data_IF_447572798927
#
_entry.id   IF_447572798927
#
_cell.length_a   1.000
_cell.length_b   1.000
_cell.length_c   1.000
_cell.angle_alpha   90.00
_cell.angle_beta   90.00
_cell.angle_gamma   90.00
#
_symmetry.space_group_name_H-M   'P 1'
#
loop_
_entity.id
_entity.type
_entity.pdbx_description
1 polymer ?
#
# COMPACT_ATOMS: atom_id res chain seq x y z
N UNK A 1 10.72 25.27 7.19
CA UNK A 1 9.98 25.70 6.12
C UNK A 1 9.46 24.39 5.67
N UNK A 2 7.97 24.56 5.46
CA UNK A 2 6.91 23.83 5.18
C UNK A 2 5.92 24.03 3.84
N UNK A 3 5.16 23.14 3.01
CA UNK A 3 5.07 23.32 2.05
C UNK A 3 3.81 22.19 1.59
N UNK A 4 2.81 22.15 0.75
CA UNK A 4 2.23 21.65 -0.10
C UNK A 4 2.19 22.26 -1.60
N UNK A 5 2.53 20.87 -2.51
CA UNK A 5 2.71 20.83 -4.24
C UNK A 5 1.15 20.68 -4.63
N UNK A 6 0.13 21.23 -4.73
CA UNK A 6 -0.53 20.67 -5.66
C UNK A 6 -0.64 21.18 -7.44
N UNK A 7 -0.10 19.50 -7.03
CA UNK A 7 0.58 18.98 -9.09
C UNK A 7 0.04 17.57 -9.22
N UNK A 8 0.02 17.55 -10.62
CA UNK A 8 -0.66 16.41 -11.92
C UNK A 8 0.37 16.21 -12.47
N UNK A 9 0.34 15.13 -13.77
CA UNK A 9 -0.22 13.88 -13.27
C UNK A 9 0.70 13.44 -12.06
N UNK A 10 0.65 12.49 -11.36
CA UNK A 10 1.11 11.67 -9.94
C UNK A 10 2.37 11.23 -10.66
N UNK A 11 3.44 10.76 -9.39
CA UNK A 11 4.96 10.56 -9.95
C UNK A 11 5.36 8.91 -9.44
N UNK A 12 4.33 8.29 -7.72
CA UNK A 12 4.58 7.63 -7.60
C UNK A 12 5.40 6.00 -7.80
N UNK A 13 4.53 6.34 -8.99
CA UNK A 13 4.32 4.44 -9.63
C UNK A 13 5.84 4.42 -11.10
N UNK A 14 5.84 6.01 -11.10
CA UNK A 14 7.05 5.81 -12.73
C UNK A 14 8.49 5.16 -12.09
N UNK A 15 8.82 4.17 -12.23
CA UNK A 15 10.26 3.68 -12.40
C UNK A 15 11.23 4.56 -13.46
N UNK A 16 12.38 3.49 -13.18
CA UNK A 16 13.90 4.09 -13.77
C UNK A 16 13.24 4.19 -15.50
N UNK A 17 12.58 3.44 -15.80
CA UNK A 17 12.34 3.17 -17.43
C UNK A 17 10.89 3.17 -17.96
N UNK A 18 10.15 2.99 -17.01
CA UNK A 18 8.94 2.23 -16.91
C UNK A 18 7.90 3.62 -16.52
N UNK A 19 6.82 4.17 -17.25
CA UNK A 19 5.81 5.21 -17.12
C UNK A 19 4.64 4.24 -17.04
N UNK A 20 3.52 3.98 -15.78
CA UNK A 20 2.77 3.05 -15.00
C UNK A 20 1.45 4.09 -14.36
N UNK A 21 0.41 3.38 -14.09
CA UNK A 21 -0.45 4.00 -12.94
C UNK A 21 -1.14 5.76 -12.89
N UNK A 22 -0.54 6.12 -14.28
CA UNK A 22 -0.77 7.59 -14.54
C UNK A 22 0.59 8.52 -14.19
N UNK A 23 1.69 8.02 -14.07
CA UNK A 23 2.46 8.48 -13.37
C UNK A 23 3.90 8.56 -14.84
N UNK A 24 4.53 9.43 -14.84
CA UNK A 24 5.68 9.24 -15.93
C UNK A 24 6.68 9.83 -15.30
N UNK A 25 7.03 10.85 -14.43
CA UNK A 25 8.06 10.93 -13.74
C UNK A 25 7.76 10.82 -12.25
N UNK A 26 9.04 10.41 -11.12
CA UNK A 26 8.37 10.45 -10.12
C UNK A 26 9.12 11.42 -9.69
N UNK A 27 8.15 12.72 -9.38
CA UNK A 27 8.49 13.69 -8.71
C UNK A 27 9.25 13.99 -7.29
N UNK A 28 8.83 12.95 -6.58
CA UNK A 28 9.02 12.94 -5.06
C UNK A 28 10.48 11.89 -4.88
N UNK A 29 10.90 11.69 -5.42
CA UNK A 29 11.69 10.55 -5.62
C UNK A 29 12.96 11.58 -6.22
N UNK A 30 12.72 12.46 -7.52
CA UNK A 30 13.75 13.22 -8.47
C UNK A 30 13.84 14.56 -6.92
N UNK A 31 13.00 15.19 -6.33
CA UNK A 31 13.62 15.62 -5.46
C UNK A 31 14.20 15.13 -4.32
N UNK A 32 13.86 14.29 -4.08
CA UNK A 32 15.04 13.51 -2.74
C UNK A 32 16.63 12.90 -3.50
N UNK A 33 16.58 12.88 -4.71
CA UNK A 33 18.37 12.91 -5.36
C UNK A 33 18.48 14.28 -5.25
N UNK A 34 17.67 15.27 -5.30
CA UNK A 34 18.55 16.78 -5.85
C UNK A 34 18.46 16.91 -4.54
N UNK A 35 18.07 16.75 -3.19
CA UNK A 35 18.42 17.29 -2.04
C UNK A 35 19.46 17.06 -1.48
N UNK A 36 19.65 15.19 -1.67
CA UNK A 36 20.73 14.41 -1.32
C UNK A 36 22.08 15.05 -1.74
N UNK A 37 21.63 14.93 -3.65
CA UNK A 37 23.22 14.97 -4.21
C UNK A 37 23.39 16.81 -4.53
N UNK A 38 22.85 17.58 -4.40
CA UNK A 38 23.10 18.92 -5.26
C UNK A 38 22.91 19.58 -3.40
N UNK A 39 22.44 19.23 -2.41
CA UNK A 39 22.10 20.27 -1.65
C UNK A 39 22.65 19.66 -0.55
N UNK A 40 23.04 18.34 -0.33
CA UNK A 40 24.15 17.97 0.74
C UNK A 40 23.04 17.07 1.96
N UNK A 41 21.50 17.01 1.78
CA UNK A 41 20.53 16.59 2.92
C UNK A 41 20.97 15.25 3.21
N UNK A 42 21.45 14.85 4.27
CA UNK A 42 21.97 13.64 4.45
C UNK A 42 20.75 12.31 5.01
N UNK A 43 19.99 12.41 5.87
CA UNK A 43 18.97 11.49 5.69
C UNK A 43 17.60 12.24 5.25
N UNK A 44 17.05 11.28 4.51
CA UNK A 44 15.76 11.74 4.21
C UNK A 44 14.47 10.86 4.49
N UNK A 45 13.51 11.26 4.73
CA UNK A 45 12.19 10.36 5.14
C UNK A 45 11.46 10.69 3.82
N UNK A 46 10.68 9.63 3.17
CA UNK A 46 9.59 9.64 2.39
C UNK A 46 8.62 8.83 2.75
N UNK A 47 7.66 9.37 3.25
CA UNK A 47 6.05 8.54 3.65
C UNK A 47 4.88 9.19 2.63
N UNK A 48 5.10 7.74 2.29
CA UNK A 48 4.14 7.26 1.04
C UNK A 48 2.58 7.08 1.72
N UNK A 49 1.65 8.07 1.28
CA UNK A 49 0.06 7.75 2.18
C UNK A 49 -0.98 7.69 0.97
N UNK A 50 -0.66 7.51 -0.39
CA UNK A 50 -1.36 6.80 -1.43
C UNK A 50 -1.74 5.74 -0.75
N UNK A 51 -2.88 5.01 -1.24
CA UNK A 51 -3.48 3.74 -1.06
C UNK A 51 -2.78 2.84 -1.67
N UNK A 52 -1.87 3.30 -2.82
CA UNK A 52 -1.22 2.09 -3.87
C UNK A 52 -0.07 2.38 -3.59
N UNK A 53 0.91 1.35 -3.14
CA UNK A 53 2.09 1.42 -3.07
C UNK A 53 3.37 2.21 -4.11
N UNK A 54 3.74 2.96 -4.34
CA UNK A 54 4.68 3.54 -4.50
C UNK A 54 6.08 2.97 -5.25
N UNK A 55 6.02 1.55 -6.08
CA UNK A 55 6.71 1.18 -6.76
C UNK A 55 8.02 1.79 -7.02
N UNK A 56 7.61 2.79 -7.51
CA UNK A 56 8.94 4.21 -8.40
C UNK A 56 9.54 4.47 -7.32
N UNK A 57 8.89 4.98 -6.51
CA UNK A 57 10.11 5.25 -5.08
C UNK A 57 10.79 4.35 -4.81
N UNK A 58 10.20 3.07 -3.95
CA UNK A 58 10.85 1.70 -3.65
C UNK A 58 12.08 1.81 -4.61
N UNK A 59 11.77 1.42 -5.96
CA UNK A 59 13.05 1.45 -7.04
C UNK A 59 13.93 2.36 -6.57
N UNK A 60 13.52 3.22 -6.67
CA UNK A 60 14.68 4.84 -6.39
C UNK A 60 15.78 4.66 -5.60
N UNK A 61 15.37 4.37 -4.27
CA UNK A 61 16.14 3.42 -3.42
C UNK A 61 16.66 2.74 -2.82
N UNK A 62 16.20 1.32 -2.99
CA UNK A 62 16.07 0.37 -2.47
C UNK A 62 17.48 0.17 -1.77
N UNK A 63 18.43 0.19 -2.65
CA UNK A 63 20.05 0.23 -1.82
C UNK A 63 20.64 1.46 -1.25
N UNK A 64 19.58 2.59 -0.49
CA UNK A 64 20.22 3.41 0.04
C UNK A 64 20.12 3.69 1.37
N UNK A 65 20.78 3.68 2.20
CA UNK A 65 20.47 3.81 3.79
C UNK A 65 20.49 5.27 4.04
N UNK A 66 20.33 6.45 2.98
CA UNK A 66 20.30 7.73 2.98
C UNK A 66 18.84 7.97 3.12
N UNK A 67 18.62 7.95 2.50
CA UNK A 67 16.86 7.30 2.44
C UNK A 67 15.73 6.57 2.90
N UNK A 68 14.99 6.73 4.02
CA UNK A 68 13.85 5.82 4.38
C UNK A 68 12.88 6.29 3.74
N UNK A 69 12.19 4.75 3.10
CA UNK A 69 11.14 4.67 2.28
C UNK A 69 9.57 4.14 3.00
N UNK A 70 8.95 4.42 3.47
CA UNK A 70 7.90 4.19 4.14
C UNK A 70 6.33 4.33 3.18
N UNK A 71 5.93 2.95 3.18
CA UNK A 71 4.82 2.91 2.10
C UNK A 71 3.57 2.56 3.21
N UNK A 72 1.73 3.27 3.49
CA UNK A 72 1.34 2.54 3.55
C UNK A 72 0.12 2.08 2.76
N UNK A 73 -0.07 1.06 2.55
CA UNK A 73 -0.75 0.52 1.12
C UNK A 73 -1.83 -0.31 1.09
N UNK A 74 -2.65 -0.77 0.45
CA UNK A 74 -3.51 -1.75 0.42
C UNK A 74 -2.62 -2.36 -0.79
N UNK A 75 -2.51 -3.70 0.37
CA UNK A 75 -1.44 -4.98 -0.99
C UNK A 75 -2.85 -6.25 -0.90
N UNK A 76 -3.20 -6.36 0.22
CA UNK A 76 -3.66 -8.02 0.14
C UNK A 76 -3.29 -9.27 -1.12
N UNK A 77 -2.74 -9.19 -0.22
CA UNK A 77 -1.32 -10.32 -0.61
C UNK A 77 -0.77 -10.27 -2.46
N UNK A 78 -0.63 -9.13 -2.66
CA UNK A 78 -0.62 -8.75 -4.15
C UNK A 78 -1.42 -8.89 -5.20
N UNK A 79 -2.51 -8.54 -4.63
CA UNK A 79 -4.18 -8.45 -5.34
C UNK A 79 -4.63 -7.33 -5.71
N UNK A 80 -4.00 -6.21 -4.74
CA UNK A 80 -4.70 -5.10 -5.44
C UNK A 80 -3.38 -4.12 -6.22
N UNK A 81 -3.81 -3.05 -6.91
CA UNK A 81 -2.74 -2.54 -8.00
C UNK A 81 -1.65 -1.86 -6.96
N UNK A 82 -0.65 -1.96 -7.18
CA UNK A 82 0.78 -2.18 -8.91
C UNK A 82 0.83 -4.14 -8.51
N UNK A 83 0.74 -4.45 -7.42
CA UNK A 83 0.70 -5.98 -6.99
C UNK A 83 2.29 -6.06 -6.33
N UNK A 84 2.95 -4.73 -6.00
CA UNK A 84 4.19 -5.04 -5.49
C UNK A 84 3.92 -4.09 -4.09
N UNK A 85 5.06 -4.29 -2.99
CA UNK A 85 4.87 -3.77 -1.84
C UNK A 85 5.23 -4.98 -1.06
N UNK A 86 5.45 -5.98 -0.76
CA UNK A 86 5.42 -6.92 0.19
C UNK A 86 5.99 -6.73 1.51
N UNK A 87 5.46 -7.05 2.69
CA UNK A 87 6.30 -6.54 3.68
C UNK A 87 7.91 -6.85 4.50
N UNK A 88 8.40 -8.12 3.25
CA UNK A 88 9.72 -8.63 3.24
C UNK A 88 10.58 -8.02 2.46
N UNK A 89 9.68 -6.95 1.53
CA UNK A 89 10.85 -6.30 0.44
C UNK A 89 11.34 -4.97 1.44
N UNK A 90 12.69 -5.28 1.93
CA UNK A 90 12.75 -4.27 3.56
C UNK A 90 14.37 -3.52 2.83
N UNK A 91 14.76 -3.62 1.32
CA UNK A 91 15.51 -2.93 0.46
C UNK A 91 16.65 -3.93 0.22
N UNK A 92 17.64 -3.60 -0.14
CA UNK A 92 19.01 -4.49 -0.87
C UNK A 92 20.39 -3.79 0.09
N UNK A 93 21.45 -4.46 -0.31
CA UNK A 93 22.47 -4.09 0.40
C UNK A 93 22.65 -3.13 1.53
N UNK A 94 23.58 -2.15 1.63
CA UNK A 94 23.47 -1.04 2.50
C UNK A 94 21.84 -0.74 3.13
N UNK A 95 21.44 -0.37 2.09
CA UNK A 95 19.54 -0.27 2.36
C UNK A 95 18.59 -1.13 2.38
N UNK A 96 19.18 -2.26 3.13
CA UNK A 96 18.20 -3.61 3.96
C UNK A 96 17.59 -2.91 5.15
N UNK A 97 16.85 -2.94 5.57
CA UNK A 97 15.72 -2.24 6.98
C UNK A 97 15.64 -0.71 6.63
N UNK A 98 15.95 -0.02 5.43
CA UNK A 98 15.63 1.66 5.00
C UNK A 98 14.26 1.31 3.86
N UNK A 99 13.94 0.46 3.63
CA UNK A 99 12.70 0.48 2.94
C UNK A 99 11.62 -0.41 3.58
N UNK A 100 10.22 0.32 3.92
CA UNK A 100 8.98 -0.19 5.24
C UNK A 100 8.12 -0.08 4.23
N UNK A 101 7.35 -1.40 3.75
CA UNK A 101 5.60 -1.32 3.47
C UNK A 101 4.78 -1.94 4.70
N UNK A 102 4.37 -1.24 4.68
CA UNK A 102 3.01 -1.10 6.01
C UNK A 102 1.99 -2.03 4.87
N UNK A 103 1.93 -3.00 4.34
CA UNK A 103 1.37 -3.98 3.43
C UNK A 103 -0.27 -4.20 3.99
N UNK A 104 -1.08 -3.80 4.06
CA UNK A 104 -2.30 -3.76 4.70
C UNK A 104 -2.90 -5.20 3.90
N UNK A 105 -3.45 -6.30 4.65
CA UNK A 105 -3.64 -7.49 3.77
C UNK A 105 -5.18 -7.61 4.62
N UNK A 106 -6.21 -8.52 3.93
CA UNK A 106 -7.21 -8.99 4.66
C UNK A 106 -8.41 -8.13 4.16
N UNK A 107 -8.16 -7.82 2.82
CA UNK A 107 -9.38 -6.93 2.23
C UNK A 107 -9.71 -5.93 2.61
N UNK A 108 -11.20 -6.01 2.28
CA UNK A 108 -12.75 -4.81 2.65
C UNK A 108 -13.44 -5.23 3.93
N UNK A 109 -13.06 -6.42 5.07
CA UNK A 109 -13.67 -7.05 5.54
C UNK A 109 -12.84 -6.86 7.33
N UNK A 110 -13.42 -5.62 8.18
CA UNK A 110 -13.59 -4.38 7.42
C UNK A 110 -12.67 -4.02 6.90
N UNK A 111 -12.77 -2.66 5.82
CA UNK A 111 -11.85 -1.31 5.66
C UNK A 111 -11.15 -1.15 6.65
N UNK A 112 -9.77 -0.31 6.29
CA UNK A 112 -9.30 0.19 7.15
C UNK A 112 -9.55 1.78 6.87
N UNK A 113 -9.61 2.03 8.20
CA UNK A 113 -9.70 3.59 8.68
C UNK A 113 -8.66 4.21 9.73
N UNK A 114 -9.26 4.86 10.12
CA UNK A 114 -8.05 6.18 11.42
C UNK A 114 -8.08 5.25 12.39
N UNK A 115 -8.23 4.29 12.74
CA UNK A 115 -7.36 4.01 14.04
C UNK A 115 -6.62 3.00 13.42
N UNK A 116 -6.74 2.13 12.27
CA UNK A 116 -5.44 1.43 11.64
C UNK A 116 -4.16 2.38 11.03
N UNK A 117 -4.72 3.26 10.64
CA UNK A 117 -3.43 4.39 9.80
C UNK A 117 -2.63 5.22 11.65
N UNK A 118 -3.37 5.42 12.21
CA UNK A 118 -3.10 5.92 13.34
C UNK A 118 -2.13 4.86 14.33
N UNK A 119 -2.19 3.93 14.17
CA UNK A 119 -1.72 2.32 15.06
C UNK A 119 -0.48 2.46 14.17
N UNK A 120 -0.57 2.50 12.97
CA UNK A 120 0.74 2.27 12.35
C UNK A 120 1.44 3.63 12.45
N UNK A 121 1.48 4.33 12.42
CA UNK A 121 2.19 5.51 13.21
C UNK A 121 2.76 5.65 14.19
N UNK A 122 2.15 5.19 15.32
CA UNK A 122 2.14 4.72 17.12
C UNK A 122 3.43 4.01 16.87
N UNK A 123 2.75 2.31 15.77
CA UNK A 123 3.98 1.64 16.60
C UNK A 123 4.70 1.39 15.27
N UNK A 124 5.06 1.88 14.49
CA UNK A 124 5.73 1.64 13.11
C UNK A 124 6.64 3.14 12.61
N UNK A 125 5.81 4.18 12.32
CA UNK A 125 6.42 4.75 11.15
C UNK A 125 6.97 6.24 12.03
N UNK A 126 6.28 6.31 13.39
CA UNK A 126 7.22 7.49 14.54
C UNK A 126 8.49 6.60 14.92
N UNK A 127 8.39 5.59 15.28
CA UNK A 127 9.20 5.11 16.29
C UNK A 127 10.29 4.96 15.31
N UNK A 128 9.97 4.34 13.82
CA UNK A 128 11.69 4.59 13.10
C UNK A 128 11.72 5.69 12.93
N UNK A 129 11.08 6.61 12.42
CA UNK A 129 11.28 7.89 12.26
C UNK A 129 12.11 8.61 12.95
N UNK A 130 11.83 8.41 14.37
CA UNK A 130 12.67 8.97 15.39
C UNK A 130 13.74 8.38 15.84
N UNK A 131 14.26 6.63 15.45
CA UNK A 131 15.33 7.06 15.35
C UNK A 131 15.98 6.89 14.02
N UNK A 132 15.74 7.07 12.70
CA UNK A 132 15.96 7.49 11.48
C UNK A 132 16.60 8.68 11.71
N UNK A 133 16.34 9.69 12.55
CA UNK A 133 16.41 11.16 12.87
C UNK A 133 16.63 11.86 11.50
N UNK A 134 15.55 12.39 10.92
CA UNK A 134 15.79 12.82 9.19
C UNK A 134 15.54 14.08 9.35
N UNK A 135 17.22 14.63 8.28
CA UNK A 135 17.11 15.87 8.44
C UNK A 135 15.42 16.93 7.51
N UNK A 136 15.22 15.91 6.62
CA UNK A 136 14.16 16.02 5.67
C UNK A 136 12.94 15.43 5.87
N UNK A 137 11.63 15.62 5.07
CA UNK A 137 10.88 14.69 5.06
C UNK A 137 9.56 15.25 3.87
N UNK A 138 9.37 14.09 3.11
CA UNK A 138 8.89 14.00 2.02
C UNK A 138 7.95 13.44 1.99
N UNK A 139 6.63 13.50 1.85
CA UNK A 139 5.25 12.78 1.88
C UNK A 139 4.70 12.80 0.24
N UNK A 140 4.31 11.66 -0.42
CA UNK A 140 3.52 11.51 -1.49
C UNK A 140 2.24 11.46 -1.19
N UNK A 141 1.80 12.71 -1.24
CA UNK A 141 0.09 12.67 -0.67
C UNK A 141 -0.85 12.33 -1.84
N UNK A 142 -1.11 10.93 -1.70
CA UNK A 142 -2.35 10.46 -2.15
C UNK A 142 -3.32 10.12 -1.00
N UNK A 143 -4.75 10.75 -2.15
CA UNK A 143 -5.73 10.87 -1.32
C UNK A 143 -7.28 9.87 -1.19
N UNK A 144 -6.45 8.52 -1.90
CA UNK A 144 -7.08 7.69 -2.33
C UNK A 144 -7.70 6.58 -1.19
N UNK A 145 -6.90 6.36 -0.36
CA UNK A 145 -7.82 5.96 0.94
C UNK A 145 -8.32 6.19 2.01
N UNK A 146 -8.56 8.19 1.64
CA UNK A 146 -9.69 8.62 2.16
C UNK A 146 -11.69 8.40 1.88
N UNK A 147 -12.63 7.95 2.74
CA UNK A 147 -13.45 7.83 2.36
C UNK A 147 -13.80 8.23 1.48
N UNK A 148 -15.19 7.49 0.55
CA UNK A 148 -15.33 8.24 -0.70
C UNK A 148 -14.95 7.54 -2.33
N UNK A 149 -13.93 6.75 -2.03
CA UNK A 149 -13.28 6.31 -3.23
C UNK A 149 -13.45 4.50 -2.81
N UNK A 150 -14.41 3.77 -4.45
CA UNK A 150 -14.68 2.71 -4.50
C UNK A 150 -13.76 1.53 -4.40
N UNK A 151 -14.21 0.34 -4.26
CA UNK A 151 -13.03 -0.46 -3.62
C UNK A 151 -12.24 -0.96 -4.61
N UNK A 152 -12.36 -0.77 -6.21
CA UNK A 152 -11.71 -0.96 -7.35
C UNK A 152 -10.49 -0.02 -7.24
N UNK A 153 -10.79 1.07 -6.32
CA UNK A 153 -9.85 2.10 -6.59
C UNK A 153 -8.92 2.70 -5.42
N UNK A 154 -9.77 2.04 -4.29
CA UNK A 154 -9.31 2.48 -2.91
C UNK A 154 -9.93 1.36 -1.63
N UNK A 155 -11.32 1.77 -1.70
CA UNK A 155 -12.13 1.33 -0.38
C UNK A 155 -11.86 1.43 0.86
N UNK A 156 -10.72 2.09 1.26
CA UNK A 156 -10.90 2.10 2.78
C UNK A 156 -11.38 3.58 3.51
N UNK A 157 -11.89 3.71 4.85
CA UNK A 157 -12.28 4.63 5.38
C UNK A 157 -11.53 6.00 5.97
N UNK A 158 -10.62 6.08 5.72
CA UNK A 158 -9.87 6.96 6.34
C UNK A 158 -10.59 8.42 5.72
N UNK A 159 -10.48 9.32 7.32
CA UNK A 159 -10.60 10.88 7.31
C UNK A 159 -10.51 11.68 6.84
N UNK A 160 -10.60 12.40 5.83
CA UNK A 160 -10.02 13.36 5.68
C UNK A 160 -9.02 14.39 6.95
N UNK A 161 -9.95 13.95 8.12
CA UNK A 161 -9.40 15.05 9.66
C UNK A 161 -8.58 13.74 9.68
N UNK A 162 -8.16 12.71 9.81
CA UNK A 162 -6.96 11.79 10.35
C UNK A 162 -5.92 12.75 9.21
N UNK A 163 -5.50 12.44 7.88
CA UNK A 163 -4.42 13.02 7.26
C UNK A 163 -4.04 14.39 7.86
N UNK A 164 -4.66 15.53 8.32
CA UNK A 164 -4.08 16.16 9.04
C UNK A 164 -3.37 15.78 10.26
N UNK A 165 -3.29 15.21 11.02
CA UNK A 165 -3.30 14.73 12.07
C UNK A 165 -2.08 13.83 11.90
N UNK A 166 -2.11 12.93 10.73
CA UNK A 166 -0.98 12.81 10.20
C UNK A 166 0.47 13.17 10.10
N UNK A 167 0.12 14.47 9.28
CA UNK A 167 0.96 15.46 9.08
C UNK A 167 1.40 15.95 10.00
N UNK A 168 0.42 16.21 10.99
CA UNK A 168 1.02 17.01 12.25
C UNK A 168 1.83 16.11 12.75
N UNK A 169 1.81 14.80 13.03
CA UNK A 169 2.74 13.74 13.46
C UNK A 169 4.30 14.12 12.85
N UNK A 170 3.95 14.05 11.39
CA UNK A 170 5.14 14.30 10.61
C UNK A 170 5.90 15.71 10.88
N UNK A 171 5.24 16.32 10.97
CA UNK A 171 5.91 17.94 11.49
C UNK A 171 6.79 18.28 12.35
N UNK A 172 6.79 17.26 13.79
CA UNK A 172 7.79 16.96 14.81
C UNK A 172 9.13 16.86 14.63
N UNK A 173 9.12 15.96 13.27
CA UNK A 173 10.48 15.22 12.87
C UNK A 173 11.36 16.28 11.62
N UNK A 174 12.61 16.36 11.50
CA UNK A 174 13.33 16.60 10.65
C UNK A 174 12.70 18.80 11.23
N UNK A 175 12.66 19.19 12.29
CA UNK A 175 12.91 20.67 12.82
C UNK A 175 11.34 21.32 11.75
N UNK A 176 10.56 20.67 11.07
CA UNK A 176 9.15 20.65 10.41
C UNK A 176 9.75 20.76 8.91
N UNK A 177 10.88 20.45 8.45
CA UNK A 177 11.32 20.79 7.37
C UNK A 177 10.55 19.67 6.64
N UNK A 178 9.55 19.82 5.74
CA UNK A 178 8.50 18.78 5.47
C UNK A 178 7.97 18.98 4.16
N UNK A 179 7.55 18.49 2.87
CA UNK A 179 6.84 18.90 1.66
C UNK A 179 6.03 17.51 1.23
N UNK A 180 4.41 18.17 1.15
CA UNK A 180 4.03 17.39 0.80
C UNK A 180 3.74 17.22 -0.97
N UNK A 181 3.72 16.43 -1.58
CA UNK A 181 3.56 16.09 -3.17
C UNK A 181 1.93 15.68 -3.81
N UNK A 182 0.94 16.17 -3.69
CA UNK A 182 -0.43 15.38 -4.16
C UNK A 182 0.12 14.16 -5.36
N UNK A 183 -0.28 13.60 -5.21
CA UNK A 183 -0.28 11.82 -5.93
C UNK A 183 -1.55 11.16 -6.06
N UNK A 184 -2.26 10.45 -5.74
CA UNK A 184 -3.51 9.95 -6.29
C UNK A 184 -5.04 10.64 -5.67
N UNK A 185 -5.68 9.87 -5.50
CA UNK A 185 -7.13 11.12 -5.11
C UNK A 185 -8.07 11.47 -6.16
N UNK A 186 -9.18 10.48 -6.32
CA UNK A 186 -10.39 10.88 -7.53
C UNK A 186 -11.45 11.17 -6.83
N UNK A 187 -12.14 11.29 -6.12
CA UNK A 187 -13.45 12.22 -5.31
C UNK A 187 -12.71 13.59 -5.21
N UNK A 188 -13.67 14.41 -5.66
CA UNK A 188 -13.50 15.81 -5.38
C UNK A 188 -13.60 16.65 -4.42
N UNK A 189 -14.58 15.70 -3.46
CA UNK A 189 -14.54 15.97 -2.02
C UNK A 189 -13.91 15.54 -0.98
N UNK A 190 -13.30 14.46 -1.10
CA UNK A 190 -12.75 13.83 -0.67
C UNK A 190 -11.15 14.05 -0.99
N UNK A 191 -10.33 14.72 -1.64
CA UNK A 191 -9.21 15.23 -2.25
C UNK A 191 -9.50 16.84 -1.89
N UNK A 192 -10.03 17.46 -1.82
CA UNK A 192 -10.84 18.96 -1.06
C UNK A 192 -10.31 18.83 0.42
N UNK A 193 -11.03 18.20 1.02
CA UNK A 193 -11.22 18.15 2.22
C UNK A 193 -9.64 17.41 3.01
N UNK A 194 -9.20 16.69 2.69
CA UNK A 194 -8.17 16.17 2.81
C UNK A 194 -6.75 17.03 2.66
N UNK A 195 -7.00 17.81 1.65
CA UNK A 195 -5.79 18.86 1.20
C UNK A 195 -5.66 20.02 2.35
N UNK A 196 -7.24 20.36 2.48
CA UNK A 196 -7.37 21.42 3.40
C UNK A 196 -6.95 20.97 4.82
N UNK A 197 -7.45 20.13 5.34
CA UNK A 197 -7.15 18.96 6.28
C UNK A 197 -4.92 19.48 6.97
N UNK A 198 -4.28 18.91 5.19
CA UNK A 198 -2.95 18.86 5.63
C UNK A 198 -2.58 20.32 5.68
N UNK A 199 -3.07 21.05 4.67
CA UNK A 199 -2.62 22.59 5.06
C UNK A 199 -2.85 23.25 5.84
N UNK A 200 -4.56 22.95 7.01
CA UNK A 200 -4.30 23.52 8.42
C UNK A 200 -3.32 22.92 8.95
N UNK A 201 -2.74 21.48 9.03
CA UNK A 201 -1.73 21.02 9.83
C UNK A 201 -0.47 21.80 9.68
N UNK A 202 -0.16 22.24 8.29
CA UNK A 202 1.27 23.06 7.60
C UNK A 202 1.40 24.29 8.20
N UNK A 203 0.00 25.06 8.25
CA UNK A 203 0.15 26.64 8.97
C UNK A 203 0.27 26.63 10.23
N UNK A 204 -0.16 25.30 11.28
CA UNK A 204 0.07 25.58 12.88
C UNK A 204 -1.64 25.70 12.91
N UNK A 205 -2.64 25.68 12.01
CA UNK A 205 -4.10 25.76 12.83
C UNK A 205 -4.21 24.95 13.70
N UNK A 206 -5.27 25.03 14.53
CA UNK A 206 -5.94 24.02 15.52
C UNK A 206 -6.69 23.26 14.60
N UNK A 207 -6.02 21.52 14.44
CA UNK A 207 -6.69 21.11 14.18
C UNK A 207 -8.21 20.64 14.57
N UNK A 208 -9.32 19.90 13.85
CA UNK A 208 -10.74 19.74 14.63
C UNK A 208 -9.94 18.47 15.41
N UNK A 209 -10.73 18.13 16.54
CA UNK A 209 -10.33 16.95 17.27
C UNK A 209 -10.62 15.61 16.56
N UNK A 210 -10.07 14.42 16.51
CA UNK A 210 -10.29 13.22 15.97
C UNK A 210 -11.71 12.81 17.29
N UNK A 211 -12.59 12.06 16.76
CA UNK A 211 -13.86 11.56 17.66
C UNK A 211 -12.59 10.83 18.84
N UNK A 212 -13.45 10.69 19.92
CA UNK A 212 -13.03 9.92 21.25
C UNK A 212 -13.05 9.12 21.16
N UNK A 213 -13.58 7.91 20.48
CA UNK A 213 -13.96 6.47 20.32
C UNK A 213 -12.78 6.27 19.77
N UNK A 214 -12.10 7.09 18.32
CA UNK A 214 -11.24 6.43 17.62
C UNK A 214 -10.12 6.25 18.41
N UNK A 215 -9.67 6.93 19.49
CA UNK A 215 -8.33 7.30 20.47
C UNK A 215 -8.75 5.77 21.25
N UNK A 216 -9.78 5.61 21.46
CA UNK A 216 -9.79 4.09 22.16
C UNK A 216 -10.29 2.75 21.82
N UNK A 217 -10.42 3.07 20.59
CA UNK A 217 -11.11 1.34 19.32
C UNK A 217 -9.31 1.14 19.07
N UNK A 218 -9.48 -0.62 19.10
CA UNK A 218 -8.20 -1.00 18.73
C UNK A 218 -8.45 -1.18 17.47
N UNK A 219 -7.39 -1.25 16.68
CA UNK A 219 -7.54 -2.05 15.27
C UNK A 219 -8.02 -2.89 15.03
N UNK A 220 -8.82 -2.76 14.01
CA UNK A 220 -9.22 -4.47 13.37
C UNK A 220 -8.58 -5.01 13.13
N UNK A 221 -8.82 -6.62 13.04
CA UNK A 221 -7.75 -8.34 13.28
C UNK A 221 -7.10 -8.23 11.97
N UNK A 222 -7.55 -7.95 10.99
CA UNK A 222 -6.43 -7.49 9.79
C UNK A 222 -5.36 -6.71 9.92
N UNK A 223 -5.54 -5.60 10.30
CA UNK A 223 -4.84 -4.43 10.77
C UNK A 223 -3.44 -4.82 11.42
N UNK A 224 -4.32 -5.37 12.88
CA UNK A 224 -3.82 -5.89 13.81
C UNK A 224 -2.54 -7.16 13.26
N UNK A 225 -3.06 -8.61 12.49
CA UNK A 225 -1.90 -8.70 12.09
C UNK A 225 -0.95 -8.52 10.71
N UNK A 226 -1.36 -7.45 9.91
CA UNK A 226 -0.15 -6.69 8.89
C UNK A 226 0.95 -6.22 9.97
N UNK A 227 0.41 -5.47 10.96
CA UNK A 227 1.44 -4.65 11.96
C UNK A 227 2.34 -5.61 12.82
N UNK A 228 1.58 -6.75 13.13
CA UNK A 228 2.21 -7.88 13.78
C UNK A 228 3.28 -8.54 12.76
N UNK A 229 3.09 -8.97 11.47
CA UNK A 229 4.46 -9.42 10.36
C UNK A 229 5.29 -7.53 9.70
N UNK A 230 4.86 -7.10 10.12
CA UNK A 230 5.65 -5.71 10.03
C UNK A 230 6.78 -5.61 11.19
N UNK A 231 5.99 -5.41 12.32
CA UNK A 231 6.88 -5.49 13.39
C UNK A 231 7.97 -6.55 14.02
N UNK A 232 7.44 -7.73 13.52
CA UNK A 232 8.50 -8.86 13.58
C UNK A 232 9.52 -8.54 13.05
N UNK A 233 9.29 -8.47 11.25
CA UNK A 233 10.17 -7.80 10.19
C UNK A 233 11.54 -7.09 10.58
N UNK A 234 10.67 -6.14 11.20
CA UNK A 234 11.72 -4.46 11.24
C UNK A 234 12.30 -4.76 12.75
N UNK A 235 11.71 -5.31 13.60
CA UNK A 235 12.43 -5.33 15.17
C UNK A 235 13.95 -5.71 14.71
N UNK A 236 14.14 -6.44 13.56
CA UNK A 236 15.55 -7.07 13.40
C UNK A 236 16.70 -6.05 13.09
N UNK A 237 15.92 -4.26 12.34
CA UNK A 237 16.11 -3.13 11.45
C UNK A 237 16.82 -2.49 12.90
N UNK A 238 15.40 -2.06 13.56
CA UNK A 238 15.12 -0.60 13.94
C UNK A 238 14.86 -1.43 15.71
N UNK A 239 15.55 -0.57 16.72
CA UNK A 239 15.47 -1.09 18.11
C UNK A 239 14.11 -0.07 18.83
N UNK A 240 13.67 0.93 18.16
CA UNK A 240 12.47 1.47 18.38
C UNK A 240 11.26 0.66 18.08
N UNK A 241 11.48 -0.19 17.30
CA UNK A 241 10.35 -1.25 17.19
C UNK A 241 10.01 -2.29 17.81
N UNK A 242 8.66 -2.27 18.76
CA UNK A 242 8.66 -3.49 19.81
C UNK A 242 7.92 -4.40 19.07
N UNK A 243 7.86 -5.68 19.35
CA UNK A 243 7.12 -6.93 18.23
C UNK A 243 5.50 -6.09 18.52
N UNK A 244 4.90 -6.32 17.70
CA UNK A 244 2.83 -5.94 18.16
C UNK A 244 2.45 -6.84 18.88
N UNK A 245 1.73 -7.09 19.73
CA UNK A 245 1.22 -8.17 20.25
C UNK A 245 -0.74 -8.17 19.86
N UNK A 246 -0.94 -9.44 18.90
CA UNK A 246 -2.46 -9.54 18.67
C UNK A 246 -2.81 -10.12 19.99
N UNK A 247 -4.12 -10.09 20.30
CA UNK A 247 -4.77 -10.90 21.54
C UNK A 247 -4.78 -12.20 21.16
N UNK A 248 -4.60 -13.65 21.62
CA UNK A 248 -4.59 -14.84 20.99
C UNK A 248 -6.17 -15.49 20.33
N UNK A 249 -7.12 -15.25 20.97
CA UNK A 249 -8.80 -15.29 20.22
C UNK A 249 -8.62 -15.00 19.03
N UNK A 250 -7.58 -14.12 18.62
CA UNK A 250 -7.84 -13.41 17.19
C UNK A 250 -6.75 -14.73 16.23
N UNK A 251 -5.76 -15.26 16.72
CA UNK A 251 -4.88 -15.92 16.17
C UNK A 251 -5.37 -17.09 15.85
N UNK A 252 -6.45 -17.39 16.64
CA UNK A 252 -7.30 -18.84 16.30
C UNK A 252 -8.01 -18.46 15.31
N UNK A 253 -9.25 -17.55 14.94
CA UNK A 253 -10.60 -17.26 14.18
C UNK A 253 -9.52 -17.09 13.05
N UNK A 254 -8.29 -16.43 12.97
CA UNK A 254 -7.33 -16.31 11.38
C UNK A 254 -7.08 -17.41 11.01
N UNK A 255 -6.63 -18.42 11.61
CA UNK A 255 -5.96 -19.66 11.42
C UNK A 255 -7.21 -20.75 10.66
N UNK A 256 -8.26 -20.58 11.45
CA UNK A 256 -9.79 -20.84 11.41
C UNK A 256 -10.72 -20.45 9.67
N UNK A 257 -10.47 -19.29 9.48
CA UNK A 257 -10.75 -18.45 8.00
C UNK A 257 -9.79 -19.00 7.30
N UNK A 258 -8.60 -19.18 7.31
CA UNK A 258 -7.60 -19.31 6.19
C UNK A 258 -7.38 -20.68 6.04
N UNK A 259 -8.08 -21.84 6.56
CA UNK A 259 -8.09 -23.07 6.54
C UNK A 259 -9.25 -23.49 6.19
N UNK A 260 -10.30 -22.56 6.04
CA UNK A 260 -11.38 -22.18 5.04
C UNK A 260 -11.29 -21.78 3.89
N UNK A 261 -10.97 -20.71 3.95
CA UNK A 261 -10.01 -20.31 2.57
C UNK A 261 -9.45 -21.13 1.60
N UNK A 262 -8.74 -21.80 2.13
CA UNK A 262 -7.95 -22.90 1.37
C UNK A 262 -8.69 -24.22 1.21
N UNK A 263 -9.91 -24.50 2.11
CA UNK A 263 -10.67 -25.78 1.76
C UNK A 263 -11.35 -24.89 0.44
N UNK A 264 -12.22 -23.99 0.39
CA UNK A 264 -12.91 -23.47 -0.71
C UNK A 264 -12.15 -23.12 -2.11
N UNK A 265 -10.85 -23.03 -2.37
CA UNK A 265 -9.80 -23.01 -3.12
C UNK A 265 -9.82 -23.69 -4.02
N UNK A 266 -9.59 -25.48 -2.95
CA UNK A 266 -9.18 -26.66 -3.64
C UNK A 266 -10.15 -27.15 -3.98
N UNK A 267 -11.71 -26.98 -3.40
CA UNK A 267 -13.11 -27.43 -4.13
C UNK A 267 -12.98 -26.82 -5.09
N UNK A 268 -13.62 -25.59 -5.55
CA UNK A 268 -13.14 -24.45 -6.75
C UNK A 268 -12.24 -25.09 -7.57
N UNK A 269 -11.61 -25.33 -7.04
CA UNK A 269 -10.34 -26.36 -8.18
C UNK A 269 -10.71 -27.17 -8.87
N UNK A 270 -11.37 -28.01 -7.71
CA UNK A 270 -11.66 -29.79 -8.01
C UNK A 270 -12.89 -29.70 -9.09
N UNK A 271 -13.82 -28.69 -8.79
CA UNK A 271 -14.94 -28.34 -9.75
C UNK A 271 -14.69 -28.19 -11.04
N UNK A 272 -13.97 -27.05 -11.08
CA UNK A 272 -12.98 -26.91 -12.89
C UNK A 272 -12.27 -28.32 -13.55
N UNK A 273 -11.56 -29.10 -12.65
CA UNK A 273 -10.88 -30.68 -13.24
C UNK A 273 -12.48 -31.68 -13.58
N UNK A 274 -13.22 -31.31 -13.51
CA UNK A 274 -14.74 -32.78 -13.68
C UNK A 274 -15.59 -32.24 -14.97
N UNK A 275 -14.97 -31.62 -15.85
CA UNK A 275 -15.76 -31.90 -17.37
C UNK A 275 -14.96 -32.46 -18.26
N UNK A 276 -14.81 -33.87 -18.53
CA UNK A 276 -13.79 -33.91 -19.70
C UNK A 276 -14.59 -35.55 -20.02
N UNK A 277 -16.35 -35.99 -20.08
CA UNK A 277 -16.44 -36.86 -20.37
C UNK A 277 -17.19 -36.83 -21.26
N UNK A 278 -17.02 -36.82 -22.89
CA UNK A 278 -17.31 -37.07 -24.00
C UNK A 278 -18.40 -38.77 -24.29
N UNK A 279 -19.11 -38.74 -24.52
CA UNK A 279 -19.78 -40.21 -24.64
C UNK A 279 -19.25 -40.34 -26.16
N UNK A 280 -18.43 -41.50 -26.61
CA UNK A 280 -18.50 -42.31 -27.51
C UNK A 280 -19.16 -43.44 -28.31
N UNK A 281 -20.09 -42.80 -29.58
CA UNK A 281 -21.04 -43.88 -30.45
C UNK A 281 -20.70 -44.79 -30.82
N UNK A 282 -21.42 -46.04 -30.23
CA UNK A 282 -21.43 -47.46 -30.94
C UNK A 282 -21.57 -47.47 -32.75
N UNK A 283 -20.60 -47.92 -33.30
CA UNK A 283 -20.84 -48.33 -34.48
C UNK A 283 -21.68 -49.69 -34.35
N UNK A 284 -22.70 -49.74 -35.33
CA UNK A 284 -23.23 -51.50 -35.85
C UNK A 284 -23.83 -50.85 -37.18
N UNK A 285 -23.14 -51.79 -38.35
CA UNK A 285 -24.64 -52.06 -39.67
C UNK A 285 -23.80 -51.54 -40.71
N UNK A 286 -23.04 -52.69 -41.55
CA UNK A 286 -22.60 -52.50 -42.76
C UNK A 286 -24.28 -52.89 -43.57
N UNK A 287 -23.75 -52.41 -45.00
CA UNK A 287 -24.38 -52.90 -45.98
C UNK A 287 -23.39 -51.63 -47.46
N UNK A 288 -23.49 -52.67 -48.78
CA UNK A 288 -22.55 -52.34 -49.49
C UNK A 288 -22.87 -51.78 -50.97
N UNK A 289 -21.82 -50.77 -51.38
CA UNK A 289 -21.90 -49.97 -52.98
C UNK A 289 -20.68 -48.86 -52.92
N UNK A 290 -20.10 -49.34 -53.75
CA UNK A 290 -19.00 -48.27 -54.95
C UNK A 290 -19.83 -47.69 -56.30
N UNK A 291 -19.86 -46.88 -56.40
CA UNK A 291 -18.42 -45.80 -56.69
C UNK A 291 -18.39 -44.71 -56.73
N UNK A 292 -16.81 -44.09 -57.05
CA UNK A 292 -16.56 -43.17 -57.45
C UNK A 292 -17.29 -41.66 -57.85
N UNK A 293 -17.02 -40.46 -57.81
CA UNK A 293 -16.51 -39.43 -58.79
C UNK A 293 -16.13 -38.63 -58.46
N UNK A 294 -15.20 -37.67 -58.96
CA UNK A 294 -13.71 -36.61 -58.80
C UNK A 294 -14.36 -35.55 -58.15
N UNK A 295 -12.83 -35.02 -58.07
CA UNK A 295 -12.75 -33.49 -57.57
C UNK A 295 -13.67 -33.17 -58.74
N UNK A 296 -13.51 -31.49 -58.36
CA UNK A 296 -12.94 -30.30 -58.74
C UNK A 296 -12.19 -29.24 -57.62
N UNK A 297 -10.67 -28.71 -57.93
CA UNK A 297 -10.74 -27.58 -57.12
C UNK A 297 -11.40 -26.52 -57.08
N UNK A 298 -11.83 -25.55 -56.00
CA UNK A 298 -11.35 -24.14 -56.30
C UNK A 298 -11.40 -23.39 -54.36
#
# INVERSE_FOLDING_TARGET
MNGFAVVRPPGHHAEESTAMGFCFFNSVAITAKYLRDKLNVGKILIVDLDVHHGNGTQQAFYADPSILYVSLHRYDEGNFFPGSGAPNEVGSGPGEGYNINIAWTGGLDPPMGDVEYLAAYRTVIMPIASEFEPDFVLVSAGFDAVEGHDPPLGGYKVTAKCFGHLIKHLLTLANGRLVLALEGGHDLTAICDASEACLNALIGNKLEPLPEDVLHQTPNVNAMISLQTITEIHSKYWKSVKPYTVPVSYKLAENQKQEKEETEAVSAMASLSVDVEQPFPQEHGRVAGEPMEEEPAM
#
